data_IF_681775771185
#
_entry.id   IF_681775771185
#
_cell.length_a   1.000
_cell.length_b   1.000
_cell.length_c   1.000
_cell.angle_alpha   90.00
_cell.angle_beta   90.00
_cell.angle_gamma   90.00
#
_symmetry.space_group_name_H-M   'P 1'
#
loop_
_entity.id
_entity.type
_entity.pdbx_description
1 polymer ?
#
# COMPACT_ATOMS: atom_id res chain seq x y z
N UNK A 1 6.32 15.99 2.91
CA UNK A 1 5.93 16.69 1.90
C UNK A 1 4.48 17.03 1.47
N UNK A 2 3.91 17.83 1.19
CA UNK A 2 2.07 17.49 1.06
C UNK A 2 1.75 16.78 -0.14
N UNK A 3 2.68 16.42 -0.92
CA UNK A 3 1.89 15.53 -2.07
C UNK A 3 1.93 14.22 -1.64
N UNK A 4 2.68 13.62 -0.36
CA UNK A 4 2.47 12.35 -0.29
C UNK A 4 1.83 12.35 0.83
N UNK A 5 1.00 13.97 1.19
CA UNK A 5 0.06 13.33 2.34
C UNK A 5 0.33 13.12 3.63
N UNK A 6 1.82 13.37 3.82
CA UNK A 6 2.64 13.44 4.73
C UNK A 6 3.14 11.53 5.38
N UNK A 7 3.02 11.02 4.30
CA UNK A 7 3.25 9.29 4.10
C UNK A 7 5.05 9.91 3.63
N UNK A 8 5.69 8.66 4.39
CA UNK A 8 7.18 8.40 3.78
C UNK A 8 6.92 6.78 2.90
N UNK A 9 8.26 6.81 2.56
CA UNK A 9 8.04 5.24 1.99
C UNK A 9 7.71 4.19 2.78
N UNK A 10 8.45 3.72 4.04
CA UNK A 10 7.90 2.84 4.83
C UNK A 10 6.44 2.80 4.86
N UNK A 11 5.69 3.84 5.11
CA UNK A 11 4.73 3.89 5.64
C UNK A 11 3.55 3.40 3.98
N UNK A 12 3.71 4.21 3.02
CA UNK A 12 3.45 3.80 2.13
C UNK A 12 3.79 2.42 1.57
N UNK A 13 4.32 1.84 1.85
CA UNK A 13 4.59 0.08 1.63
C UNK A 13 3.24 -0.38 2.89
N UNK A 14 3.52 -0.34 3.62
CA UNK A 14 2.07 -0.59 4.87
C UNK A 14 0.92 -0.36 4.36
N UNK A 15 0.67 0.90 3.90
CA UNK A 15 -0.45 1.02 3.07
C UNK A 15 -0.79 0.19 1.72
N UNK A 16 -0.19 0.16 0.93
CA UNK A 16 -0.15 -0.72 -0.35
C UNK A 16 -0.25 -2.35 0.45
N UNK A 17 0.08 -2.77 1.70
CA UNK A 17 0.36 -4.07 1.57
C UNK A 17 -1.81 -4.24 2.47
N UNK A 18 -1.73 -3.04 2.98
CA UNK A 18 -3.46 -2.98 3.48
C UNK A 18 -4.13 -3.18 2.67
N UNK A 19 -4.32 -2.22 1.33
CA UNK A 19 -4.69 -2.17 0.06
C UNK A 19 -4.87 -4.13 -0.18
N UNK A 20 -3.83 -4.39 -0.48
CA UNK A 20 -3.93 -5.95 -1.47
C UNK A 20 -4.48 -6.88 -0.74
N UNK A 21 -4.63 -6.58 1.10
CA UNK A 21 -5.02 -8.03 1.69
C UNK A 21 -6.50 -7.29 2.46
N UNK A 22 -7.17 -6.64 2.03
CA UNK A 22 -8.51 -6.60 2.54
C UNK A 22 -9.43 -7.32 2.80
N UNK A 23 -9.23 -8.46 2.30
CA UNK A 23 -10.11 -9.55 2.24
C UNK A 23 -9.68 -10.29 3.26
N UNK A 24 -9.30 -9.96 4.16
CA UNK A 24 -8.70 -10.81 5.55
C UNK A 24 -8.37 -9.86 6.83
N UNK A 25 -8.82 -9.50 8.13
CA UNK A 25 -8.52 -9.10 8.92
C UNK A 25 -6.88 -9.33 9.33
N UNK A 26 -6.02 -7.90 9.18
CA UNK A 26 -5.01 -7.58 9.52
C UNK A 26 -4.45 -7.16 10.47
N UNK A 27 -3.10 -7.71 11.32
CA UNK A 27 -2.92 -7.39 13.07
C UNK A 27 -1.77 -6.44 12.82
N UNK A 28 -1.32 -6.07 13.59
CA UNK A 28 0.22 -5.00 13.93
C UNK A 28 1.32 -6.17 13.79
N UNK A 29 0.87 -8.02 14.12
CA UNK A 29 2.24 -8.93 14.12
C UNK A 29 1.85 -8.96 12.56
N UNK A 30 1.02 -8.81 11.81
CA UNK A 30 1.34 -9.44 10.61
C UNK A 30 1.81 -8.28 9.99
N UNK A 31 2.06 -7.18 10.30
CA UNK A 31 2.56 -6.32 9.43
C UNK A 31 4.31 -6.46 10.07
N UNK A 32 4.43 -6.37 11.15
CA UNK A 32 6.05 -7.22 12.18
C UNK A 32 6.19 -8.13 10.98
N UNK A 33 5.69 -9.26 10.81
CA UNK A 33 5.87 -10.89 10.04
C UNK A 33 6.72 -10.08 8.67
N UNK A 34 5.33 -9.65 7.72
CA UNK A 34 5.65 -8.89 6.27
C UNK A 34 7.00 -8.56 6.44
N UNK A 35 6.78 -7.28 6.84
CA UNK A 35 8.10 -6.93 6.69
C UNK A 35 9.42 -6.64 7.54
N UNK A 36 9.65 -7.62 8.11
CA UNK A 36 10.44 -8.20 9.47
C UNK A 36 11.33 -6.61 9.71
N UNK A 37 10.05 -6.58 10.80
CA UNK A 37 10.19 -5.03 11.46
C UNK A 37 10.12 -4.98 12.85
N UNK A 38 10.43 -4.56 13.98
CA UNK A 38 10.23 -4.71 15.09
C UNK A 38 8.61 -4.05 15.73
N UNK A 39 8.59 -4.69 16.98
CA UNK A 39 7.23 -4.06 17.26
C UNK A 39 7.51 -2.43 17.14
N UNK A 40 7.89 -1.73 18.07
CA UNK A 40 8.32 -0.36 18.14
C UNK A 40 8.39 0.33 16.84
N UNK A 41 8.97 -0.46 15.53
CA UNK A 41 8.84 0.29 14.55
C UNK A 41 7.45 -0.09 13.73
N UNK A 42 7.29 -0.94 14.02
CA UNK A 42 5.34 -1.07 13.74
C UNK A 42 4.51 -0.09 14.33
N UNK A 43 4.32 0.18 15.44
CA UNK A 43 4.09 0.99 16.32
C UNK A 43 3.90 2.05 15.77
N UNK A 44 5.14 2.56 15.50
CA UNK A 44 5.25 3.86 14.68
C UNK A 44 5.04 4.46 13.71
N UNK A 45 5.11 3.60 12.83
CA UNK A 45 3.97 3.32 11.20
C UNK A 45 2.93 3.36 11.75
N UNK A 46 2.29 2.46 12.49
CA UNK A 46 0.47 2.47 12.19
C UNK A 46 -0.05 3.65 13.16
N UNK A 47 0.83 4.47 14.02
CA UNK A 47 0.78 5.50 14.92
C UNK A 47 0.57 6.57 13.82
N UNK A 48 1.92 6.34 12.83
CA UNK A 48 1.61 7.91 11.62
C UNK A 48 0.29 7.42 10.88
N UNK A 49 0.34 6.63 10.38
CA UNK A 49 -0.60 6.19 9.38
C UNK A 49 -2.32 6.53 9.84
N UNK A 50 -2.26 6.41 11.51
CA UNK A 50 -3.96 6.78 11.96
C UNK A 50 -4.30 7.81 12.13
N UNK A 51 -2.87 8.52 12.75
CA UNK A 51 -2.52 9.67 12.74
C UNK A 51 -3.04 10.83 11.30
N UNK A 52 -2.91 10.30 10.45
CA UNK A 52 -2.78 10.81 8.84
C UNK A 52 -3.66 10.17 8.86
N UNK A 53 -4.87 9.97 9.11
CA UNK A 53 -6.68 9.31 8.55
C UNK A 53 -6.24 8.53 7.92
N UNK A 54 -4.64 7.57 7.49
CA UNK A 54 -5.45 6.73 6.70
C UNK A 54 -6.31 5.11 7.32
N UNK A 55 -5.55 5.12 8.39
CA UNK A 55 -6.27 3.38 9.20
C UNK A 55 -6.47 4.45 10.90
N UNK A 56 -7.63 2.77 10.76
CA UNK A 56 -8.28 2.69 12.12
C UNK A 56 -7.93 1.72 12.96
N UNK A 57 -7.97 1.25 14.35
CA UNK A 57 -7.97 0.21 14.92
C UNK A 57 -9.27 0.12 15.51
N UNK A 58 -9.58 -1.62 15.18
CA UNK A 58 -10.86 -1.77 15.52
C UNK A 58 -11.41 -3.25 15.90
N UNK A 59 -11.86 -3.21 17.71
CA UNK A 59 -11.88 -4.21 17.81
C UNK A 59 -12.65 -5.61 17.08
N UNK A 60 -12.34 -6.61 17.10
CA UNK A 60 -12.80 -7.71 16.65
C UNK A 60 -13.52 -9.07 17.82
N UNK A 61 -14.73 -9.60 17.42
CA UNK A 61 -15.28 -10.10 17.97
C UNK A 61 -14.82 -11.53 18.71
N UNK A 62 -13.97 -12.12 18.16
CA UNK A 62 -13.30 -12.76 18.49
C UNK A 62 -12.35 -12.91 19.60
N UNK A 63 -12.05 -11.96 19.72
CA UNK A 63 -10.97 -11.73 20.88
C UNK A 63 -11.11 -9.84 21.64
N UNK A 64 -11.34 -9.84 22.39
CA UNK A 64 -11.27 -8.43 23.13
C UNK A 64 -9.93 -7.90 22.88
N UNK A 65 -8.83 -8.85 22.84
CA UNK A 65 -7.40 -8.12 22.85
C UNK A 65 -6.92 -7.53 22.11
N UNK A 66 -7.69 -8.37 20.56
CA UNK A 66 -7.00 -7.73 19.39
C UNK A 66 -7.93 -6.62 19.26
N UNK A 67 -7.35 -5.92 18.16
CA UNK A 67 -7.13 -4.84 17.22
C UNK A 67 -6.94 -5.09 15.45
N UNK A 68 -7.93 -5.44 14.77
CA UNK A 68 -7.47 -5.49 13.45
C UNK A 68 -7.39 -4.20 12.50
N UNK A 69 -6.58 -3.62 11.97
CA UNK A 69 -6.24 -2.97 11.12
C UNK A 69 -7.33 -2.21 10.18
N UNK A 70 -7.77 -1.42 9.68
CA UNK A 70 -9.04 -1.11 8.66
C UNK A 70 -8.52 0.13 7.80
N UNK A 71 -8.74 0.46 6.44
CA UNK A 71 -8.53 1.29 5.96
C UNK A 71 -9.75 2.59 6.01
N UNK A 72 -9.60 3.54 6.18
CA UNK A 72 -10.56 4.39 6.33
C UNK A 72 -11.41 4.90 4.78
N UNK A 73 -12.23 5.67 4.81
CA UNK A 73 -12.57 6.48 3.55
C UNK A 73 -11.62 7.24 2.91
N UNK A 74 -10.70 7.77 3.77
CA UNK A 74 -9.48 8.68 3.62
C UNK A 74 -9.16 7.99 2.37
N UNK A 75 -8.51 6.71 2.74
CA UNK A 75 -7.28 5.53 2.47
C UNK A 75 -7.96 5.48 1.27
N UNK A 76 -9.30 5.28 0.95
CA UNK A 76 -9.78 4.59 -0.53
C UNK A 76 -9.89 5.32 -0.89
N UNK A 77 -10.40 6.99 -1.04
CA UNK A 77 -9.87 7.73 -1.58
C UNK A 77 -8.54 8.22 -2.61
N UNK A 78 -7.21 8.33 -1.55
CA UNK A 78 -6.16 8.34 -1.85
C UNK A 78 -5.54 7.31 -2.81
N UNK A 79 -6.02 5.94 -2.63
CA UNK A 79 -5.89 4.76 -3.69
C UNK A 79 -6.18 5.14 -4.91
N UNK A 80 -7.88 5.67 -5.20
CA UNK A 80 -8.59 6.23 -6.70
C UNK A 80 -7.44 7.08 -6.84
N UNK A 81 -7.20 8.20 -6.42
CA UNK A 81 -6.18 9.37 -6.90
C UNK A 81 -4.56 8.82 -7.10
N UNK A 82 -4.10 7.91 -6.41
CA UNK A 82 -2.72 7.49 -7.19
C UNK A 82 -3.20 6.67 -8.14
N UNK A 83 -4.31 5.59 -8.46
CA UNK A 83 -3.98 4.79 -9.58
C UNK A 83 -4.56 6.04 -10.82
N UNK A 84 -4.95 6.88 -10.85
CA UNK A 84 -5.11 7.61 -11.67
C UNK A 84 -4.28 8.87 -12.15
N UNK A 85 -3.37 9.02 -11.26
CA UNK A 85 -1.54 9.82 -11.40
C UNK A 85 -1.37 8.41 -12.24
N UNK A 86 -1.13 7.46 -11.96
CA UNK A 86 -0.30 6.11 -12.36
C UNK A 86 -0.80 6.24 -14.02
N UNK A 87 -2.50 5.93 -14.11
CA UNK A 87 -2.75 6.23 -15.66
C UNK A 87 -2.43 6.86 -16.16
N UNK A 88 -2.11 7.97 -15.72
CA UNK A 88 -1.87 9.26 -16.54
C UNK A 88 -0.53 9.04 -16.70
N UNK A 89 0.50 8.79 -16.11
CA UNK A 89 1.85 9.08 -16.44
C UNK A 89 1.64 7.34 -17.35
N UNK A 90 1.16 6.10 -16.99
CA UNK A 90 1.38 5.29 -18.47
C UNK A 90 0.91 5.83 -19.45
N UNK A 91 0.07 6.11 -20.07
CA UNK A 91 -0.74 6.88 -21.10
C UNK A 91 0.74 7.88 -21.52
N UNK A 92 1.20 8.48 -20.80
CA UNK A 92 2.25 9.51 -20.97
C UNK A 92 3.64 8.36 -21.66
N UNK A 93 3.97 7.73 -21.03
CA UNK A 93 5.34 6.93 -21.12
C UNK A 93 5.07 6.02 -22.14
N UNK A 94 4.10 5.46 -22.48
CA UNK A 94 4.11 4.83 -24.23
C UNK A 94 3.29 5.29 -25.43
N UNK A 95 3.38 6.51 -24.98
CA UNK A 95 2.44 7.83 -25.96
C UNK A 95 3.02 7.11 -27.50
N UNK A 96 4.33 7.18 -27.90
CA UNK A 96 4.59 7.08 -29.00
C UNK A 96 4.89 5.00 -29.50
N UNK A 97 4.59 4.16 -28.09
CA UNK A 97 5.01 2.64 -28.72
C UNK A 97 3.64 2.47 -29.61
N UNK A 98 4.03 1.37 -30.34
CA UNK A 98 3.15 0.33 -30.64
C UNK A 98 2.58 -0.64 -29.89
N UNK A 99 1.59 -0.85 -30.42
CA UNK A 99 0.74 -1.80 -29.31
C UNK A 99 1.84 -3.18 -28.57
N UNK A 100 2.73 -3.38 -29.75
CA UNK A 100 3.55 -5.10 -29.57
C UNK A 100 4.24 -4.59 -28.82
N UNK A 101 5.28 -3.20 -28.48
CA UNK A 101 5.86 -2.69 -28.24
C UNK A 101 5.75 -2.42 -26.85
N UNK A 102 4.34 -2.09 -26.20
CA UNK A 102 3.86 -2.18 -24.91
C UNK A 102 3.92 -3.47 -24.71
N UNK A 103 3.08 -4.39 -25.31
CA UNK A 103 3.26 -5.48 -24.54
C UNK A 103 4.63 -6.03 -24.27
N UNK A 104 5.65 -5.82 -24.66
CA UNK A 104 6.96 -6.32 -25.04
C UNK A 104 7.43 -5.70 -23.35
N UNK A 105 7.15 -4.26 -23.65
CA UNK A 105 7.74 -3.77 -22.25
C UNK A 105 7.05 -4.34 -20.84
N UNK A 106 6.00 -4.67 -20.89
CA UNK A 106 5.53 -5.42 -19.83
C UNK A 106 5.85 -6.60 -19.33
N UNK A 107 5.90 -7.64 -20.53
CA UNK A 107 6.85 -8.81 -20.14
C UNK A 107 8.49 -8.24 -19.77
N UNK A 108 9.11 -7.80 -20.32
CA UNK A 108 10.47 -7.60 -20.21
C UNK A 108 10.21 -6.92 -18.60
N UNK A 109 9.70 -6.07 -18.30
CA UNK A 109 9.87 -5.33 -16.81
C UNK A 109 8.95 -6.28 -15.78
N UNK A 110 7.87 -7.56 -15.90
CA UNK A 110 7.81 -8.89 -15.06
C UNK A 110 8.83 -9.34 -15.29
N UNK A 111 9.79 -10.02 -16.47
CA UNK A 111 10.94 -10.67 -15.75
C UNK A 111 11.92 -10.12 -14.78
N UNK A 112 11.96 -8.73 -14.82
CA UNK A 112 13.21 -7.83 -14.06
C UNK A 112 12.53 -7.65 -12.34
N UNK A 113 11.03 -7.77 -12.38
CA UNK A 113 10.32 -7.78 -11.21
C UNK A 113 10.74 -8.99 -10.09
N UNK A 114 10.37 -10.51 -11.47
CA UNK A 114 10.90 -11.58 -10.81
C UNK A 114 12.21 -11.98 -10.36
N UNK A 115 13.26 -11.27 -10.76
CA UNK A 115 14.59 -11.22 -10.31
C UNK A 115 14.77 -10.78 -9.39
N UNK A 116 13.78 -9.87 -8.00
CA UNK A 116 14.01 -9.21 -7.14
C UNK A 116 13.07 -10.07 -6.38
N UNK A 117 12.03 -10.61 -6.79
CA UNK A 117 11.76 -11.78 -5.65
C UNK A 117 12.59 -12.60 -4.86
#
# INVERSE_FOLDING_TARGET
NEEHNGLTGPQGLVLGYLYDHQDKDIFQKDIEATFNIRRSTATGLLQCLEGNGFVKRVSVDYDARLKKIVLTTKAHEFKELLESHIQKMEEILVKDLEPQEVDDLIRIIGKIKKNLE
#
